data_IF_714337440136
#
_entry.id   IF_714337440136
#
_cell.length_a   1.000
_cell.length_b   1.000
_cell.length_c   1.000
_cell.angle_alpha   90.00
_cell.angle_beta   90.00
_cell.angle_gamma   90.00
#
_symmetry.space_group_name_H-M   'P 1'
#
loop_
_entity.id
_entity.type
_entity.pdbx_description
1 polymer ?
#
# COMPACT_ATOMS: atom_id res chain seq x y z
N UNK A 1 -13.72 -0.70 -9.43
CA UNK A 1 -12.35 -0.60 -8.87
C UNK A 1 -12.15 0.54 -9.96
N UNK A 2 -11.31 1.53 -9.32
CA UNK A 2 -10.66 2.68 -9.99
C UNK A 2 -9.53 2.02 -10.74
N UNK A 3 -9.35 2.53 -11.75
CA UNK A 3 -8.19 2.41 -13.25
C UNK A 3 -7.02 2.75 -12.37
N UNK A 4 -6.88 2.95 -10.99
CA UNK A 4 -5.56 3.81 -10.90
C UNK A 4 -4.63 3.18 -9.91
N UNK A 5 -4.94 2.00 -9.15
CA UNK A 5 -4.00 1.05 -8.39
C UNK A 5 -4.07 -0.05 -9.43
N UNK A 6 -2.44 -0.49 -9.96
CA UNK A 6 -1.86 -1.63 -10.80
C UNK A 6 -1.66 -0.80 -12.04
N UNK A 7 -2.10 0.90 -12.12
CA UNK A 7 -1.41 1.41 -12.99
C UNK A 7 0.21 1.84 -13.33
N UNK A 8 0.75 1.72 -12.24
CA UNK A 8 2.61 1.90 -11.88
C UNK A 8 2.96 3.43 -11.81
N UNK A 9 2.02 3.81 -11.14
CA UNK A 9 2.20 5.25 -10.39
C UNK A 9 1.77 5.25 -9.68
N UNK A 10 2.40 6.01 -8.77
CA UNK A 10 2.70 6.41 -7.16
C UNK A 10 1.27 7.72 -7.16
N UNK A 11 -0.14 7.44 -6.36
CA UNK A 11 -0.55 9.21 -6.13
C UNK A 11 0.34 9.67 -5.17
N UNK A 12 0.70 10.75 -5.59
CA UNK A 12 0.94 11.85 -4.60
C UNK A 12 0.71 13.04 -4.14
N UNK A 13 -1.27 13.03 -4.90
CA UNK A 13 -1.77 14.50 -4.91
C UNK A 13 -3.58 14.11 -5.09
N UNK A 14 -3.82 14.32 -4.00
CA UNK A 14 -5.20 13.97 -3.71
C UNK A 14 -6.32 13.90 -4.83
N UNK A 15 -6.75 12.67 -5.60
CA UNK A 15 -8.05 12.91 -6.82
C UNK A 15 -9.04 13.76 -7.00
N UNK A 16 -9.35 13.46 -5.81
CA UNK A 16 -11.01 14.15 -5.06
C UNK A 16 -10.86 15.00 -3.50
N UNK A 17 -11.67 15.53 -3.80
CA UNK A 17 -12.34 16.66 -2.56
C UNK A 17 -13.11 15.87 -0.91
N UNK A 18 -12.76 16.28 -0.13
CA UNK A 18 -13.15 15.83 1.09
C UNK A 18 -14.93 15.55 0.99
N UNK A 19 -15.32 16.44 -0.27
CA UNK A 19 -17.19 16.61 -0.77
C UNK A 19 -16.89 15.18 -1.93
N UNK A 20 -16.52 14.65 -2.30
CA UNK A 20 -16.31 13.25 -3.29
C UNK A 20 -16.42 14.09 -4.99
N UNK A 21 -16.06 15.28 -4.87
CA UNK A 21 -15.61 16.12 -6.58
C UNK A 21 -14.55 16.02 -6.86
N UNK A 22 -13.89 15.15 -8.30
CA UNK A 22 -12.54 15.44 -8.55
C UNK A 22 -12.40 16.55 -8.64
N UNK A 23 -10.73 16.99 -8.36
CA UNK A 23 -10.18 17.89 -8.20
C UNK A 23 -9.71 18.13 -9.88
N UNK A 24 -10.17 19.23 -10.51
CA UNK A 24 -9.43 19.79 -12.05
C UNK A 24 -8.30 20.26 -11.49
N UNK A 25 -7.31 19.43 -12.70
CA UNK A 25 -5.97 20.95 -12.78
C UNK A 25 -5.92 21.81 -13.27
N UNK A 26 -5.00 22.62 -12.85
CA UNK A 26 -5.17 23.85 -12.71
C UNK A 26 -4.23 24.18 -13.54
N UNK A 27 -3.71 23.57 -15.09
CA UNK A 27 -3.15 24.23 -16.26
C UNK A 27 -4.30 24.59 -17.44
N UNK A 28 -4.95 25.36 -17.38
CA UNK A 28 -5.95 26.09 -18.54
C UNK A 28 -4.61 27.20 -19.40
N UNK A 29 -3.97 26.65 -19.72
CA UNK A 29 -2.88 27.37 -21.11
C UNK A 29 -3.83 27.79 -22.31
N UNK A 30 -4.13 28.62 -23.01
CA UNK A 30 -4.94 28.26 -24.10
C UNK A 30 -4.44 28.21 -25.35
N UNK A 31 -5.28 27.33 -26.44
CA UNK A 31 -5.02 27.05 -27.47
C UNK A 31 -6.22 26.61 -27.87
N UNK A 32 -6.41 27.28 -29.34
CA UNK A 32 -7.59 26.74 -30.20
C UNK A 32 -7.54 25.53 -30.89
N UNK A 33 -8.57 24.79 -30.95
CA UNK A 33 -9.51 23.72 -31.67
C UNK A 33 -9.06 23.60 -33.24
N UNK A 34 -9.31 22.11 -34.27
CA UNK A 34 -10.58 21.33 -33.67
C UNK A 34 -10.37 19.96 -34.43
N UNK A 35 -11.14 18.91 -33.50
CA UNK A 35 -12.27 17.73 -34.01
C UNK A 35 -11.45 16.68 -34.29
N UNK A 36 -11.28 15.88 -33.60
CA UNK A 36 -12.19 14.12 -34.24
C UNK A 36 -12.27 13.07 -33.19
N UNK A 37 -14.06 13.08 -32.81
CA UNK A 37 -14.57 11.41 -32.62
C UNK A 37 -13.82 10.51 -31.59
N UNK A 38 -14.31 10.10 -30.59
CA UNK A 38 -15.59 10.02 -29.98
C UNK A 38 -15.61 9.42 -28.90
N UNK A 39 -17.66 9.89 -28.66
CA UNK A 39 -18.03 9.66 -27.63
C UNK A 39 -18.10 8.34 -26.85
N UNK A 40 -18.01 8.43 -25.30
CA UNK A 40 -18.85 7.69 -24.46
C UNK A 40 -19.05 8.18 -23.56
N UNK A 41 -20.61 8.98 -23.83
CA UNK A 41 -21.60 9.48 -22.43
C UNK A 41 -22.21 8.39 -21.65
N UNK A 42 -22.19 8.70 -20.61
CA UNK A 42 -23.10 8.46 -19.26
C UNK A 42 -22.71 6.73 -19.18
N UNK A 43 -21.75 6.77 -18.07
CA UNK A 43 -22.01 5.61 -16.71
C UNK A 43 -22.18 6.22 -15.37
N UNK A 44 -23.67 6.92 -15.02
CA UNK A 44 -24.13 7.05 -13.80
C UNK A 44 -23.20 7.69 -12.62
N UNK A 45 -23.61 9.00 -12.07
CA UNK A 45 -23.16 9.01 -10.79
C UNK A 45 -24.07 8.69 -9.64
N UNK A 46 -23.32 7.16 -9.40
CA UNK A 46 -23.38 6.39 -8.34
C UNK A 46 -22.57 7.23 -7.61
N UNK A 47 -23.48 8.02 -6.44
CA UNK A 47 -22.54 8.54 -5.37
C UNK A 47 -21.55 7.38 -4.65
N UNK A 48 -20.39 8.23 -5.37
CA UNK A 48 -19.20 7.42 -4.46
C UNK A 48 -19.36 7.26 -3.18
N UNK A 49 -19.48 6.19 -2.53
CA UNK A 49 -19.32 5.55 -1.16
C UNK A 49 -18.58 6.54 -0.15
N UNK A 50 -19.15 7.06 0.84
CA UNK A 50 -18.50 7.70 1.95
C UNK A 50 -16.64 6.55 1.95
N UNK A 51 -17.09 5.58 1.77
CA UNK A 51 -16.05 4.75 1.83
C UNK A 51 -15.09 4.54 0.91
N UNK A 52 -15.03 4.62 -0.69
CA UNK A 52 -14.38 5.14 -1.66
C UNK A 52 -13.75 6.20 -1.12
N UNK A 53 -14.67 7.43 -1.08
CA UNK A 53 -14.15 8.78 -0.66
C UNK A 53 -12.89 8.41 0.51
N UNK A 54 -12.87 8.22 1.35
CA UNK A 54 -12.32 8.18 2.62
C UNK A 54 -11.28 7.25 1.95
N UNK A 55 -11.50 6.10 1.54
CA UNK A 55 -9.81 5.35 1.20
C UNK A 55 -9.01 6.61 -0.18
N UNK A 56 -9.80 6.83 -1.05
CA UNK A 56 -8.97 7.49 -2.00
C UNK A 56 -7.92 9.08 -1.01
N UNK A 57 -8.80 9.20 -0.14
CA UNK A 57 -7.84 10.12 1.01
C UNK A 57 -6.77 9.59 1.30
N UNK A 58 -7.00 8.10 1.28
CA UNK A 58 -5.56 7.66 2.25
C UNK A 58 -4.65 7.30 1.28
N UNK A 59 -5.42 7.47 -0.11
CA UNK A 59 -4.35 6.65 -1.26
C UNK A 59 -3.39 7.58 -1.29
N UNK A 60 -3.83 9.16 -1.11
CA UNK A 60 -2.63 9.80 -1.48
C UNK A 60 -1.68 10.15 -0.09
N UNK A 61 -2.53 9.93 0.97
CA UNK A 61 -1.18 9.76 2.50
C UNK A 61 0.20 8.66 2.09
N UNK A 62 -0.43 7.67 1.77
CA UNK A 62 0.20 6.63 1.30
C UNK A 62 1.34 6.53 0.62
N UNK A 63 1.06 7.23 -0.62
CA UNK A 63 1.85 8.24 -1.83
C UNK A 63 2.86 8.70 -1.36
N UNK A 64 2.31 10.23 -0.09
CA UNK A 64 3.54 10.52 0.29
C UNK A 64 4.48 9.81 1.42
N UNK A 65 3.75 8.86 1.95
CA UNK A 65 4.84 7.94 2.80
C UNK A 65 5.91 7.23 2.08
N UNK A 66 5.26 6.40 0.87
CA UNK A 66 6.03 5.61 0.14
C UNK A 66 7.28 6.10 -0.62
N UNK A 67 6.80 7.58 -0.73
CA UNK A 67 8.24 8.77 -1.14
C UNK A 67 8.99 9.04 -0.08
N UNK A 68 8.81 8.75 0.59
CA UNK A 68 9.78 9.11 1.93
C UNK A 68 10.45 7.62 2.82
N UNK A 69 9.74 6.68 2.55
CA UNK A 69 10.28 5.34 2.60
C UNK A 69 11.48 4.72 1.74
N UNK A 70 12.43 4.32 3.18
CA UNK A 70 13.87 4.19 2.44
C UNK A 70 14.72 4.40 1.64
N UNK A 71 14.65 5.66 0.69
CA UNK A 71 15.37 6.38 0.05
C UNK A 71 16.44 6.69 -0.61
N UNK A 72 17.45 6.03 0.39
CA UNK A 72 19.04 5.49 0.37
C UNK A 72 18.82 4.25 -0.32
N UNK A 73 17.92 3.20 -0.09
CA UNK A 73 18.20 2.48 -1.01
C UNK A 73 18.05 2.54 -2.43
N UNK A 74 19.11 1.89 -3.65
CA UNK A 74 19.12 1.71 -4.74
C UNK A 74 18.01 0.92 -5.37
N UNK A 75 17.13 -0.17 -5.02
CA UNK A 75 15.81 -0.42 -5.16
C UNK A 75 14.79 0.43 -5.25
N UNK A 76 14.67 1.21 -4.00
CA UNK A 76 13.48 2.91 -4.90
C UNK A 76 13.60 3.93 -5.71
N UNK A 77 15.22 3.71 -5.99
CA UNK A 77 15.23 4.64 -7.11
C UNK A 77 14.52 3.88 -8.77
N UNK A 78 13.67 2.89 -8.43
CA UNK A 78 13.02 2.66 -10.37
C UNK A 78 11.56 3.38 -9.62
N UNK A 79 10.87 3.86 -10.06
CA UNK A 79 9.66 4.00 -9.97
C UNK A 79 8.89 2.90 -9.97
N UNK A 80 9.01 1.90 -10.86
CA UNK A 80 8.51 0.44 -10.66
C UNK A 80 8.22 -0.13 -8.92
N UNK A 81 9.20 0.31 -8.44
CA UNK A 81 9.66 -0.64 -7.36
C UNK A 81 8.97 0.24 -6.02
N UNK A 82 9.12 1.53 -6.14
CA UNK A 82 7.74 2.43 -5.63
C UNK A 82 6.26 2.10 -5.90
N UNK A 83 5.90 1.93 -7.24
CA UNK A 83 4.35 1.71 -7.52
C UNK A 83 3.94 0.63 -6.97
N UNK A 84 4.92 -0.01 -6.74
CA UNK A 84 4.74 -2.03 -6.23
C UNK A 84 4.62 -1.60 -5.08
N UNK A 85 5.10 -1.27 -4.28
CA UNK A 85 5.30 -0.34 -2.64
C UNK A 85 3.80 -0.08 -2.41
N UNK A 86 3.36 0.90 -3.24
CA UNK A 86 2.14 1.58 -2.89
C UNK A 86 1.06 1.15 -3.45
N UNK A 87 0.96 0.20 -4.24
CA UNK A 87 -0.43 -0.67 -4.79
C UNK A 87 -0.48 -1.88 -3.75
N UNK A 88 0.66 -2.50 -3.35
CA UNK A 88 0.13 -3.76 -2.16
C UNK A 88 -0.69 -2.74 -0.59
N UNK A 89 -0.32 -1.54 -0.80
CA UNK A 89 -0.49 -1.04 0.66
C UNK A 89 -1.77 -0.28 0.13
N UNK A 90 -2.08 0.58 -1.16
CA UNK A 90 -3.32 1.01 -1.71
C UNK A 90 -4.53 -0.33 -1.72
N UNK A 91 -4.13 -1.81 -1.98
CA UNK A 91 -4.48 -2.71 -1.92
C UNK A 91 -4.99 -3.30 -0.67
N UNK A 92 -4.29 -2.75 0.54
CA UNK A 92 -4.77 -3.65 1.96
C UNK A 92 -5.35 -2.77 2.56
N UNK A 93 -5.43 -1.08 2.19
CA UNK A 93 -5.91 -0.27 2.77
C UNK A 93 -7.75 -0.35 2.44
N UNK A 94 -8.12 -0.48 1.13
CA UNK A 94 -8.97 -1.35 1.12
C UNK A 94 -9.47 -2.75 1.55
N UNK A 95 -9.08 -3.63 1.40
CA UNK A 95 -9.19 -4.97 1.76
C UNK A 95 -9.68 -4.60 3.43
N UNK A 96 -8.56 -4.48 4.30
CA UNK A 96 -9.03 -3.81 5.46
C UNK A 96 -9.55 -3.00 6.04
N UNK A 97 -10.58 -2.55 6.30
CA UNK A 97 -11.11 -1.39 6.44
C UNK A 97 -11.41 -1.21 7.70
N UNK A 98 -11.18 -1.88 8.95
CA UNK A 98 -10.94 -1.83 10.23
C UNK A 98 -9.88 -1.50 10.56
N UNK A 99 -8.67 -1.18 9.90
CA UNK A 99 -7.58 -1.25 10.25
C UNK A 99 -6.83 0.01 9.42
N UNK A 100 -7.47 0.01 8.15
CA UNK A 100 -6.65 1.15 7.34
C UNK A 100 -5.30 1.33 6.96
N UNK A 101 -5.04 2.33 6.83
CA UNK A 101 -3.87 2.91 6.59
C UNK A 101 -3.18 3.19 7.72
N UNK A 102 -1.96 2.85 8.30
CA UNK A 102 -1.57 3.97 9.43
C UNK A 102 -0.40 4.74 9.16
N UNK A 103 0.28 5.42 9.56
CA UNK A 103 1.92 5.51 9.49
C UNK A 103 2.63 4.67 9.94
N UNK A 104 3.93 4.52 9.15
CA UNK A 104 4.93 3.63 9.38
C UNK A 104 4.32 2.09 8.74
N UNK A 105 3.43 1.97 8.19
CA UNK A 105 3.31 0.46 7.55
C UNK A 105 3.82 0.99 5.82
N UNK A 106 4.29 0.93 5.67
CA UNK A 106 5.32 1.40 4.08
C UNK A 106 6.90 1.26 4.72
N UNK A 107 7.15 1.14 5.60
CA UNK A 107 8.82 0.78 6.32
C UNK A 107 8.72 -0.07 6.95
N UNK A 108 7.22 -0.82 7.10
CA UNK A 108 7.35 -2.26 7.43
C UNK A 108 7.05 -3.26 6.15
N UNK A 109 6.08 -2.34 5.27
CA UNK A 109 6.06 -2.98 4.09
C UNK A 109 7.58 -2.97 2.77
N UNK A 110 8.06 -2.22 2.98
CA UNK A 110 9.07 -2.09 2.23
C UNK A 110 10.23 -3.22 2.48
N UNK A 111 10.47 -3.62 3.42
CA UNK A 111 11.39 -5.44 3.56
C UNK A 111 10.47 -6.34 2.26
N UNK A 112 9.35 -6.42 2.96
CA UNK A 112 8.78 -7.41 2.03
C UNK A 112 8.62 -7.27 0.61
N UNK A 113 8.69 -6.56 -0.01
CA UNK A 113 8.11 -5.54 -1.19
C UNK A 113 9.72 -5.86 -1.97
N UNK A 114 10.72 -6.09 -1.16
CA UNK A 114 11.91 -6.15 -1.55
C UNK A 114 12.54 -7.65 -1.49
N UNK A 115 12.14 -8.24 -0.66
CA UNK A 115 12.19 -9.33 -0.46
C UNK A 115 10.90 -10.71 -1.45
N UNK A 116 10.15 -10.34 -1.90
CA UNK A 116 9.41 -10.85 -2.54
C UNK A 116 8.98 -10.34 -4.11
N UNK A 117 9.77 -11.08 -4.97
CA UNK A 117 9.79 -10.29 -6.39
C UNK A 117 7.76 -10.50 -7.09
N UNK A 118 7.67 -11.48 -6.01
CA UNK A 118 5.75 -10.98 -6.92
C UNK A 118 4.53 -10.23 -5.62
N UNK A 119 3.79 -9.31 -6.32
CA UNK A 119 3.14 -8.71 -5.20
C UNK A 119 1.94 -9.10 -4.89
N UNK A 120 1.45 -10.36 -5.16
CA UNK A 120 0.35 -10.84 -4.80
C UNK A 120 1.13 -12.18 -3.19
N UNK A 121 2.34 -12.44 -3.90
CA UNK A 121 2.43 -12.79 -2.32
C UNK A 121 3.08 -11.86 -1.28
N UNK A 122 3.75 -10.77 -1.96
CA UNK A 122 3.96 -9.32 -0.78
C UNK A 122 2.91 -8.90 -0.14
N UNK A 123 1.73 -8.84 -0.65
CA UNK A 123 0.53 -8.59 -0.28
C UNK A 123 -0.10 -9.70 1.16
N UNK A 124 -0.03 -11.20 0.78
CA UNK A 124 -0.22 -11.91 1.44
C UNK A 124 0.18 -11.86 2.62
N UNK A 125 1.75 -11.57 2.29
CA UNK A 125 2.83 -11.77 3.62
C UNK A 125 2.42 -10.34 4.37
N UNK A 126 2.57 -9.34 4.17
CA UNK A 126 2.19 -8.18 4.26
C UNK A 126 1.42 -8.49 5.46
N UNK A 127 -0.03 -8.51 4.65
CA UNK A 127 -1.51 -9.08 5.48
C UNK A 127 -1.30 -9.18 6.93
N UNK A 128 -0.39 -10.99 6.58
CA UNK A 128 -0.34 -11.75 7.26
C UNK A 128 0.86 -10.57 8.89
N UNK A 129 1.49 -10.45 8.55
CA UNK A 129 2.42 -9.63 9.20
C UNK A 129 1.55 -8.63 10.13
N UNK A 130 0.74 -7.89 9.71
CA UNK A 130 -0.46 -6.70 10.07
C UNK A 130 -1.22 -7.18 10.62
N UNK A 131 -1.89 -8.76 10.60
CA UNK A 131 -2.78 -9.53 11.50
C UNK A 131 -2.09 -9.54 12.94
N UNK A 132 -0.87 -9.90 12.99
CA UNK A 132 0.10 -10.45 14.51
C UNK A 132 0.05 -9.50 14.44
N UNK A 133 1.05 -8.21 14.20
CA UNK A 133 1.59 -6.72 14.76
C UNK A 133 0.13 -6.50 15.59
N UNK A 134 -0.89 -6.39 15.12
CA UNK A 134 -2.28 -5.66 15.60
C UNK A 134 -2.77 -6.75 16.73
N UNK A 135 -2.51 -8.42 16.41
CA UNK A 135 -2.93 -8.71 17.68
C UNK A 135 -2.18 -9.05 18.93
N UNK A 136 -0.68 -8.97 18.30
CA UNK A 136 0.44 -8.34 19.54
C UNK A 136 -0.18 -7.65 20.40
N UNK A 137 -0.19 -6.17 19.80
CA UNK A 137 -0.72 -4.98 20.60
C UNK A 137 -1.93 -5.16 21.24
N UNK A 138 -3.10 -5.94 20.30
CA UNK A 138 -4.12 -5.90 21.18
C UNK A 138 -3.65 -6.93 22.30
N UNK A 139 -3.14 -8.00 22.40
CA UNK A 139 -2.70 -9.03 23.27
C UNK A 139 -1.31 -8.31 24.78
N UNK A 140 -1.31 -6.85 23.94
CA UNK A 140 -0.60 -6.07 24.72
C UNK A 140 1.28 -6.56 25.04
N UNK A 141 1.66 -7.78 24.65
CA UNK A 141 2.51 -8.19 24.80
C UNK A 141 3.78 -8.93 24.13
N UNK A 142 4.26 -7.82 23.07
CA UNK A 142 5.09 -8.47 22.06
C UNK A 142 6.68 -7.92 22.92
N UNK A 143 6.76 -8.38 23.78
CA UNK A 143 8.68 -8.65 24.26
C UNK A 143 9.15 -8.99 23.18
N UNK A 144 10.09 -7.83 22.32
CA UNK A 144 11.06 -8.35 20.86
C UNK A 144 12.05 -9.53 21.55
N UNK A 145 12.12 -9.41 22.14
CA UNK A 145 13.28 -10.36 23.21
C UNK A 145 12.66 -11.71 23.29
N UNK A 146 11.12 -11.77 23.36
CA UNK A 146 10.34 -13.03 23.63
C UNK A 146 9.80 -13.94 22.32
N UNK A 147 9.84 -12.57 21.55
CA UNK A 147 9.40 -13.24 20.20
C UNK A 147 11.01 -13.90 19.42
N UNK A 148 12.09 -13.03 19.98
CA UNK A 148 13.73 -13.53 19.39
C UNK A 148 13.72 -14.61 19.89
N UNK A 149 13.59 -14.72 21.41
CA UNK A 149 14.34 -16.23 22.13
C UNK A 149 13.21 -17.31 21.75
N UNK A 150 12.03 -17.23 21.40
CA UNK A 150 11.27 -18.29 20.56
C UNK A 150 12.00 -18.67 19.36
N UNK A 151 12.21 -17.79 18.35
CA UNK A 151 12.79 -18.21 16.91
C UNK A 151 14.03 -18.65 17.27
N UNK A 152 14.71 -18.61 18.04
CA UNK A 152 16.35 -18.86 18.84
C UNK A 152 15.76 -20.64 18.74
N UNK A 153 14.88 -20.79 19.82
CA UNK A 153 14.61 -22.00 20.22
C UNK A 153 14.39 -23.36 19.00
N UNK A 154 13.16 -22.24 18.47
CA UNK A 154 12.80 -23.29 17.21
C UNK A 154 14.29 -23.39 16.24
N UNK A 155 15.18 -22.29 16.04
CA UNK A 155 16.11 -23.10 15.39
C UNK A 155 17.20 -23.83 16.19
N UNK A 156 17.04 -23.66 17.37
CA UNK A 156 18.10 -25.01 17.96
C UNK A 156 17.65 -25.87 17.91
N UNK A 157 16.20 -26.40 18.14
CA UNK A 157 15.69 -27.68 18.34
C UNK A 157 16.05 -28.16 16.57
N UNK A 158 15.64 -27.10 15.56
CA UNK A 158 15.67 -27.87 13.82
C UNK A 158 17.53 -28.26 13.92
N UNK A 159 18.34 -27.25 14.30
CA UNK A 159 20.06 -27.87 14.28
C UNK A 159 20.20 -28.87 14.81
N UNK A 160 19.53 -29.39 16.24
CA UNK A 160 19.82 -29.98 17.01
C UNK A 160 19.31 -31.74 16.27
N UNK A 161 17.59 -31.73 15.43
CA UNK A 161 17.16 -32.98 14.44
C UNK A 161 17.74 -33.13 13.46
N UNK A 162 18.35 -32.04 12.93
CA UNK A 162 19.33 -32.16 11.40
C UNK A 162 20.71 -32.59 12.07
N UNK A 163 21.24 -32.57 13.01
CA UNK A 163 22.30 -32.88 13.24
C UNK A 163 22.19 -34.43 13.79
N UNK A 164 21.24 -34.79 14.40
CA UNK A 164 20.70 -36.28 14.63
C UNK A 164 20.07 -37.31 13.39
N UNK A 165 19.98 -37.07 12.53
CA UNK A 165 19.82 -37.54 11.71
C UNK A 165 21.30 -37.83 10.38
#
# INVERSE_FOLDING_TARGET
>A
MDTTVGSGRVLTMPVITEDGQPIENPNSNGGARPSSVGSEKEANGVPLSKEVIQWKLTLHQIGLDVNRTDRALVYYESQENLARLWDILAVYSWVDKDIGYCQGMSDLCSPISILLEHEADAFWCFERLMRRVILNDITGSLDAKKACRGALQIHEKYLNTVKAS
#
